data_IF_641460925601
#
_entry.id   IF_641460925601
#
_cell.length_a   1.000
_cell.length_b   1.000
_cell.length_c   1.000
_cell.angle_alpha   90.00
_cell.angle_beta   90.00
_cell.angle_gamma   90.00
#
_symmetry.space_group_name_H-M   'P 1'
#
loop_
_entity.id
_entity.type
_entity.pdbx_description
1 polymer ?
#
# COMPACT_ATOMS: atom_id res chain seq x y z
N UNK A 1 -28.54 56.78 -46.68
CA UNK A 1 -29.95 57.03 -46.53
C UNK A 1 -30.29 56.39 -45.74
N UNK A 2 -31.04 56.71 -44.74
CA UNK A 2 -31.97 56.24 -43.78
C UNK A 2 -31.36 54.84 -42.93
N UNK A 3 -30.60 54.96 -41.62
CA UNK A 3 -31.40 55.59 -40.13
C UNK A 3 -32.79 54.82 -39.54
N UNK A 4 -32.36 53.89 -38.65
CA UNK A 4 -33.25 53.55 -37.81
C UNK A 4 -32.69 52.72 -36.58
N UNK A 5 -32.95 53.79 -35.76
CA UNK A 5 -32.72 53.56 -34.52
C UNK A 5 -33.73 52.59 -33.48
N UNK A 6 -33.76 51.39 -33.06
CA UNK A 6 -34.66 51.04 -31.88
C UNK A 6 -33.77 50.41 -31.09
N UNK A 7 -34.05 51.54 -29.65
CA UNK A 7 -34.03 51.56 -28.30
C UNK A 7 -34.63 50.03 -27.46
N UNK A 8 -34.11 49.04 -27.28
CA UNK A 8 -34.31 47.67 -26.61
C UNK A 8 -34.18 47.82 -25.06
N UNK A 9 -35.05 47.93 -24.04
CA UNK A 9 -35.01 48.09 -22.56
C UNK A 9 -34.48 46.73 -22.35
N UNK A 10 -33.20 47.11 -21.20
CA UNK A 10 -32.44 46.41 -20.37
C UNK A 10 -33.09 45.83 -19.19
N UNK A 11 -34.18 44.63 -19.07
CA UNK A 11 -34.76 44.10 -17.90
C UNK A 11 -33.63 43.32 -16.90
N UNK A 12 -33.00 43.77 -15.80
CA UNK A 12 -32.54 43.22 -14.87
C UNK A 12 -33.51 41.90 -14.32
N UNK A 13 -33.32 40.69 -14.73
CA UNK A 13 -33.62 40.26 -13.33
C UNK A 13 -32.90 39.80 -12.86
N UNK A 14 -32.78 39.72 -11.52
CA UNK A 14 -31.91 39.22 -10.19
C UNK A 14 -32.25 38.24 -9.83
N UNK A 15 -32.11 37.19 -10.47
CA UNK A 15 -32.07 35.40 -9.60
C UNK A 15 -30.79 35.39 -8.42
N UNK A 16 -31.67 35.15 -7.30
CA UNK A 16 -31.43 34.99 -6.25
C UNK A 16 -31.39 33.57 -6.39
N UNK A 17 -29.41 33.10 -5.73
CA UNK A 17 -29.41 31.85 -6.35
C UNK A 17 -29.47 31.38 -4.66
N UNK A 18 -30.47 31.20 -4.15
CA UNK A 18 -30.40 30.16 -2.60
C UNK A 18 -29.01 28.94 -2.90
N UNK A 19 -28.23 29.22 -1.93
CA UNK A 19 -27.18 27.94 -1.66
C UNK A 19 -27.45 27.44 -1.23
N UNK A 20 -27.94 26.06 -1.46
CA UNK A 20 -28.66 24.79 -1.35
C UNK A 20 -26.95 24.24 -0.61
N UNK A 21 -26.99 23.74 0.57
CA UNK A 21 -25.44 23.27 1.24
C UNK A 21 -25.61 21.69 0.44
N UNK A 22 -25.01 21.04 -0.90
CA UNK A 22 -24.64 19.78 -0.61
C UNK A 22 -24.31 19.29 0.24
N UNK A 23 -24.70 19.16 1.21
CA UNK A 23 -24.61 17.70 1.81
C UNK A 23 -24.19 16.29 1.18
N UNK A 24 -23.21 16.10 0.38
CA UNK A 24 -23.04 14.95 -0.24
C UNK A 24 -22.73 13.95 1.59
N UNK A 25 -23.50 13.59 2.02
CA UNK A 25 -23.76 12.12 3.04
C UNK A 25 -23.27 11.45 2.14
N UNK A 26 -22.07 11.00 1.79
CA UNK A 26 -22.05 8.99 1.44
C UNK A 26 -22.83 8.39 1.87
N UNK A 27 -23.87 7.83 1.71
CA UNK A 27 -24.65 6.74 1.83
C UNK A 27 -23.74 5.62 1.65
N UNK A 28 -22.51 5.49 2.72
CA UNK A 28 -21.90 4.34 2.66
C UNK A 28 -23.04 3.32 2.80
N UNK A 29 -23.97 2.35 1.82
CA UNK A 29 -24.45 1.11 2.48
C UNK A 29 -23.89 0.45 3.25
N UNK A 30 -24.70 0.01 4.03
CA UNK A 30 -23.89 -0.85 5.21
C UNK A 30 -23.70 -2.27 4.47
N UNK A 31 -22.89 -2.35 4.44
CA UNK A 31 -21.91 -3.79 3.92
C UNK A 31 -22.74 -4.98 4.98
N UNK A 32 -24.00 -5.69 4.59
CA UNK A 32 -24.25 -6.48 5.28
C UNK A 32 -23.13 -8.29 5.23
N UNK A 33 -22.51 -8.32 6.26
CA UNK A 33 -21.50 -9.20 6.17
C UNK A 33 -22.29 -10.75 5.99
N UNK A 34 -21.79 -11.57 5.13
CA UNK A 34 -23.08 -12.66 5.25
C UNK A 34 -22.36 -13.74 6.54
N UNK A 35 -21.90 -13.31 7.58
CA UNK A 35 -21.41 -14.04 9.00
C UNK A 35 -22.89 -14.54 9.49
N UNK A 36 -23.21 -16.49 9.81
CA UNK A 36 -24.25 -16.64 9.93
C UNK A 36 -24.18 -16.59 11.51
N UNK A 37 -23.63 -16.57 11.74
CA UNK A 37 -23.31 -16.09 13.50
C UNK A 37 -23.35 -14.79 13.73
N UNK A 38 -24.79 -14.49 14.74
CA UNK A 38 -25.03 -12.96 14.74
C UNK A 38 -24.38 -12.12 15.56
N UNK A 39 -23.35 -12.84 16.57
CA UNK A 39 -22.99 -12.28 17.97
C UNK A 39 -21.41 -12.13 16.21
N UNK A 40 -21.05 -12.78 16.08
CA UNK A 40 -19.99 -13.04 15.07
C UNK A 40 -19.82 -11.60 14.19
N UNK A 41 -20.52 -11.54 13.88
CA UNK A 41 -20.99 -10.38 12.43
C UNK A 41 -20.99 -9.25 13.28
N UNK A 42 -21.79 -9.15 14.61
CA UNK A 42 -21.90 -7.58 15.41
C UNK A 42 -20.31 -7.59 15.62
N UNK A 43 -19.54 -8.28 15.99
CA UNK A 43 -18.17 -7.63 16.63
C UNK A 43 -17.57 -7.88 15.51
N UNK A 44 -17.77 -8.16 14.56
CA UNK A 44 -16.34 -7.72 12.70
C UNK A 44 -17.26 -6.84 12.94
N UNK A 45 -18.32 -6.41 12.50
CA UNK A 45 -18.78 -5.05 11.57
C UNK A 45 -18.29 -3.85 12.87
N UNK A 46 -18.10 -3.95 14.03
CA UNK A 46 -17.49 -3.36 15.23
C UNK A 46 -16.35 -2.94 14.79
N UNK A 47 -15.66 -4.16 14.65
CA UNK A 47 -13.82 -3.83 14.37
C UNK A 47 -13.75 -3.11 13.15
N UNK A 48 -14.40 -3.13 12.10
CA UNK A 48 -14.60 -2.59 10.96
C UNK A 48 -14.48 -0.99 11.17
N UNK A 49 -15.74 -0.50 11.46
CA UNK A 49 -16.40 0.78 12.17
C UNK A 49 -15.73 1.48 12.78
N UNK A 50 -14.60 0.73 13.96
CA UNK A 50 -13.29 1.25 14.75
C UNK A 50 -12.19 1.78 13.82
N UNK A 51 -12.09 0.60 13.12
CA UNK A 51 -10.99 0.97 11.70
C UNK A 51 -11.13 2.21 11.01
N UNK A 52 -12.77 1.97 10.20
CA UNK A 52 -12.70 3.39 9.90
C UNK A 52 -12.60 4.68 10.38
N UNK A 53 -13.02 4.37 11.35
CA UNK A 53 -12.95 6.01 12.49
C UNK A 53 -11.44 6.40 12.73
N UNK A 54 -10.50 5.53 12.78
CA UNK A 54 -9.24 5.75 12.69
C UNK A 54 -8.23 6.06 11.04
N UNK A 55 -8.99 5.85 10.34
CA UNK A 55 -8.31 6.01 9.10
C UNK A 55 -8.21 5.07 8.73
N UNK A 56 -8.13 3.85 8.75
CA UNK A 56 -6.97 2.58 8.29
C UNK A 56 -8.08 1.46 6.70
N UNK A 57 -7.39 0.99 6.04
CA UNK A 57 -8.16 0.58 5.24
C UNK A 57 -8.89 -0.59 4.99
N UNK A 58 -10.15 -0.49 5.19
CA UNK A 58 -11.26 -0.93 5.44
C UNK A 58 -11.86 -2.24 4.15
N UNK A 59 -11.33 -1.69 3.23
CA UNK A 59 -11.92 -2.80 2.14
C UNK A 59 -10.83 -3.86 2.44
N UNK A 60 -9.88 -4.16 3.44
CA UNK A 60 -8.85 -5.29 3.67
C UNK A 60 -9.53 -5.83 4.66
N UNK A 61 -10.32 -5.28 5.68
CA UNK A 61 -11.13 -6.14 6.66
C UNK A 61 -12.44 -6.66 6.27
N UNK A 62 -12.64 -6.05 5.23
CA UNK A 62 -13.78 -6.11 4.37
C UNK A 62 -13.95 -7.71 3.98
N UNK A 63 -12.63 -7.45 2.79
CA UNK A 63 -12.09 -8.85 1.67
C UNK A 63 -11.72 -9.82 3.22
N UNK A 64 -11.10 -9.43 3.98
CA UNK A 64 -10.39 -11.08 4.69
C UNK A 64 -12.04 -11.54 5.60
N UNK A 65 -12.54 -10.81 6.04
CA UNK A 65 -14.27 -11.69 6.87
C UNK A 65 -14.90 -12.06 5.37
N UNK A 66 -14.86 -11.79 4.19
CA UNK A 66 -15.51 -12.31 2.92
C UNK A 66 -14.44 -13.52 2.68
N UNK A 67 -13.23 -13.46 2.57
CA UNK A 67 -12.30 -14.61 2.25
C UNK A 67 -12.68 -15.57 4.03
N UNK A 68 -13.28 -15.67 5.47
CA UNK A 68 -13.46 -16.19 5.91
C UNK A 68 -14.58 -16.88 5.57
N UNK A 69 -15.81 -16.28 5.18
CA UNK A 69 -16.99 -16.58 4.56
C UNK A 69 -16.91 -17.77 3.38
N UNK A 70 -16.29 -17.27 3.01
CA UNK A 70 -15.54 -18.11 1.08
C UNK A 70 -14.83 -19.67 1.58
N UNK A 71 -14.19 -19.56 2.57
CA UNK A 71 -13.26 -21.13 3.52
C UNK A 71 -14.25 -21.78 4.52
N UNK A 72 -15.59 -21.23 4.60
CA UNK A 72 -16.86 -21.40 5.58
C UNK A 72 -16.12 -21.73 6.92
N UNK A 73 -15.50 -20.90 7.40
CA UNK A 73 -14.87 -20.69 8.70
C UNK A 73 -16.06 -20.47 9.56
N UNK A 74 -15.80 -20.77 10.95
CA UNK A 74 -16.57 -20.10 12.10
C UNK A 74 -16.85 -18.84 12.03
N UNK A 75 -17.51 -17.92 12.74
CA UNK A 75 -18.04 -16.70 13.23
C UNK A 75 -16.97 -16.44 13.88
N UNK A 76 -15.96 -17.51 14.42
CA UNK A 76 -15.20 -16.70 15.88
C UNK A 76 -13.80 -16.71 15.32
N UNK A 77 -13.85 -17.72 14.22
CA UNK A 77 -12.58 -17.67 13.06
C UNK A 77 -12.49 -16.68 12.55
N UNK A 78 -13.48 -15.80 11.89
CA UNK A 78 -13.50 -15.12 11.15
C UNK A 78 -13.49 -13.54 12.04
N UNK A 79 -14.00 -13.69 13.27
CA UNK A 79 -13.81 -12.11 14.08
C UNK A 79 -12.54 -12.40 14.78
N UNK A 80 -11.57 -13.36 15.14
CA UNK A 80 -10.20 -13.58 15.71
C UNK A 80 -9.25 -12.98 14.25
N UNK A 81 -9.70 -13.58 13.19
CA UNK A 81 -8.76 -13.06 11.87
C UNK A 81 -8.85 -11.75 11.29
N UNK A 82 -9.53 -10.95 11.61
CA UNK A 82 -10.31 -9.50 10.77
C UNK A 82 -9.42 -9.09 12.23
N UNK A 83 -9.83 -9.02 13.59
CA UNK A 83 -9.44 -8.22 14.43
C UNK A 83 -7.84 -8.37 14.86
N UNK A 84 -7.15 -9.61 14.79
CA UNK A 84 -5.61 -9.46 14.40
C UNK A 84 -5.53 -8.88 13.40
N UNK A 85 -5.93 -8.52 11.85
CA UNK A 85 -5.86 -7.86 10.50
C UNK A 85 -5.92 -6.74 11.00
N UNK A 86 -6.87 -5.64 11.59
CA UNK A 86 -6.86 -4.62 12.39
C UNK A 86 -6.09 -3.88 13.14
N UNK A 87 -5.36 -4.71 13.82
CA UNK A 87 -4.30 -4.45 14.98
C UNK A 87 -3.04 -4.29 14.09
N UNK A 88 -2.85 -5.36 13.07
CA UNK A 88 -1.74 -5.25 12.38
C UNK A 88 -1.55 -3.71 11.35
N UNK A 89 -2.72 -3.37 11.00
CA UNK A 89 -3.01 -2.46 9.73
C UNK A 89 -2.72 -0.93 10.82
N UNK A 90 -2.94 -1.14 11.77
CA UNK A 90 -3.03 0.18 12.81
C UNK A 90 -1.35 0.37 13.13
N UNK A 91 -0.15 -0.83 13.00
CA UNK A 91 0.71 -0.74 13.73
C UNK A 91 1.42 -0.67 12.80
N UNK A 92 1.36 -0.81 11.66
CA UNK A 92 2.22 -0.62 10.33
C UNK A 92 1.77 0.66 10.00
N UNK A 93 0.49 1.08 9.89
CA UNK A 93 0.24 2.71 9.71
C UNK A 93 1.38 3.26 10.80
N UNK A 94 1.34 3.30 11.84
CA UNK A 94 2.46 3.74 12.80
C UNK A 94 3.80 3.52 12.33
N UNK A 95 4.15 2.67 11.92
CA UNK A 95 5.31 2.06 11.62
C UNK A 95 6.20 2.67 10.30
N UNK A 96 5.10 3.02 8.92
CA UNK A 96 5.61 3.75 7.77
C UNK A 96 5.15 4.98 7.93
N UNK A 97 4.92 5.52 8.80
CA UNK A 97 4.21 7.44 9.22
C UNK A 97 6.08 8.06 8.43
N UNK A 98 5.27 9.09 8.21
CA UNK A 98 4.18 10.01 8.21
C UNK A 98 3.34 9.62 7.49
N UNK A 99 2.16 9.58 7.04
CA UNK A 99 0.95 9.17 6.06
C UNK A 99 1.34 8.38 5.21
N UNK A 100 1.49 7.09 5.18
CA UNK A 100 1.34 6.10 4.56
C UNK A 100 0.08 5.80 3.43
N UNK A 101 -0.05 5.61 2.55
CA UNK A 101 -0.80 5.35 1.62
C UNK A 101 -1.87 4.06 2.28
N UNK A 102 -2.82 3.53 1.85
CA UNK A 102 -3.90 2.51 2.03
C UNK A 102 -2.90 1.48 1.70
N UNK A 103 -2.50 1.22 0.33
CA UNK A 103 -1.62 0.26 0.09
C UNK A 103 -0.38 -0.02 0.95
N UNK A 104 0.34 0.90 1.32
CA UNK A 104 1.37 0.42 2.27
C UNK A 104 1.07 0.08 3.64
N UNK A 105 0.32 0.94 3.77
CA UNK A 105 -0.22 0.01 5.35
C UNK A 105 -0.82 -1.29 5.00
N UNK A 106 -1.76 -1.76 3.85
CA UNK A 106 -1.90 -3.33 3.77
C UNK A 106 -0.41 -4.06 3.78
N UNK A 107 0.23 -4.05 2.54
CA UNK A 107 1.22 -4.16 2.55
C UNK A 107 2.42 -4.36 3.50
N UNK A 108 2.34 -3.26 4.41
CA UNK A 108 3.06 -3.52 5.75
C UNK A 108 2.29 -4.43 6.89
N UNK A 109 0.82 -4.45 7.01
CA UNK A 109 -0.17 -5.71 8.00
C UNK A 109 0.40 -6.83 7.35
N UNK A 110 0.51 -7.10 6.21
CA UNK A 110 0.67 -8.44 5.35
C UNK A 110 2.39 -9.32 6.12
N UNK A 111 3.21 -7.89 5.52
CA UNK A 111 4.31 -8.50 5.92
C UNK A 111 4.55 -8.51 7.77
N UNK A 112 4.05 -8.22 8.51
CA UNK A 112 3.83 -7.98 9.86
C UNK A 112 3.21 -9.49 9.72
N UNK A 113 2.14 -9.72 9.23
CA UNK A 113 1.44 -11.19 9.29
C UNK A 113 1.93 -12.38 9.47
N UNK A 114 3.42 -12.19 8.09
CA UNK A 114 4.13 -13.68 8.13
C UNK A 114 5.38 -13.71 8.61
N UNK A 115 5.53 -12.85 9.41
CA UNK A 115 6.24 -12.54 10.96
C UNK A 115 7.72 -11.72 10.37
N UNK A 116 7.52 -10.67 9.71
CA UNK A 116 8.68 -9.88 9.69
C UNK A 116 8.45 -8.87 10.78
N UNK A 117 9.81 -8.44 11.12
CA UNK A 117 9.90 -7.61 12.81
C UNK A 117 9.56 -6.09 12.08
N UNK A 118 8.95 -5.35 13.18
CA UNK A 118 8.82 -3.93 13.14
C UNK A 118 9.60 -3.13 12.21
N UNK A 119 10.92 -3.48 12.97
CA UNK A 119 12.17 -2.66 12.55
C UNK A 119 12.23 -3.01 10.93
N UNK A 120 12.25 -4.03 10.40
CA UNK A 120 12.50 -4.17 9.33
C UNK A 120 11.57 -3.32 8.02
N UNK A 121 10.40 -3.46 8.52
CA UNK A 121 9.25 -2.31 8.21
C UNK A 121 9.89 -1.02 8.46
N UNK A 122 10.33 -0.37 9.25
CA UNK A 122 11.25 1.04 9.38
C UNK A 122 12.30 0.75 8.63
N UNK A 123 13.05 0.08 8.37
CA UNK A 123 13.94 -0.02 7.54
C UNK A 123 13.87 0.29 6.06
N UNK A 124 12.77 -0.71 5.87
CA UNK A 124 12.29 -0.59 4.90
C UNK A 124 12.05 0.76 4.14
N UNK A 125 11.47 1.53 5.04
CA UNK A 125 10.71 2.72 4.85
C UNK A 125 11.64 4.29 5.12
N UNK A 126 12.77 3.62 5.61
CA UNK A 126 13.70 4.99 5.55
C UNK A 126 15.01 4.58 4.51
N UNK A 127 15.17 3.34 3.66
CA UNK A 127 15.76 3.30 2.62
C UNK A 127 15.51 4.01 1.34
N UNK A 128 14.04 4.38 1.16
CA UNK A 128 13.34 4.85 0.09
C UNK A 128 13.01 6.29 0.33
N UNK A 129 13.00 7.42 -0.78
CA UNK A 129 12.25 8.45 -0.47
C UNK A 129 11.11 8.41 -0.62
N UNK A 130 10.90 9.54 0.47
CA UNK A 130 8.89 9.60 0.81
C UNK A 130 8.35 9.34 -0.19
N UNK A 131 8.50 10.64 -1.56
CA UNK A 131 7.69 10.62 -2.47
C UNK A 131 7.61 9.19 -3.02
N UNK A 132 7.97 8.36 -2.92
CA UNK A 132 7.97 6.94 -3.68
C UNK A 132 7.37 5.54 -2.74
N UNK A 133 6.50 5.21 -2.95
CA UNK A 133 5.85 3.94 -2.77
C UNK A 133 6.70 3.02 -1.80
N UNK A 134 6.52 2.63 -0.80
CA UNK A 134 7.45 1.05 -0.34
C UNK A 134 6.26 0.08 -0.66
N UNK A 135 5.00 0.02 -0.93
CA UNK A 135 4.11 -1.54 -1.05
C UNK A 135 5.12 -2.35 -1.32
N UNK A 136 5.10 -2.08 -2.79
CA UNK A 136 5.97 -3.05 -3.74
C UNK A 136 7.55 -3.58 -2.88
N UNK A 137 8.08 -3.10 -1.90
CA UNK A 137 9.29 -3.42 -1.48
C UNK A 137 8.41 -4.90 -0.08
N UNK A 138 7.06 -3.96 0.07
CA UNK A 138 7.15 -5.15 1.43
C UNK A 138 6.16 -5.90 0.74
N UNK A 139 5.36 -5.94 0.13
CA UNK A 139 4.79 -7.08 -1.03
C UNK A 139 6.08 -8.19 -1.42
N UNK A 140 7.28 -7.97 -1.98
CA UNK A 140 7.97 -8.69 -2.30
C UNK A 140 8.85 -9.43 -1.10
N UNK A 141 8.94 -8.48 0.02
CA UNK A 141 9.38 -8.87 1.48
C UNK A 141 8.77 -9.89 2.04
N UNK A 142 7.35 -9.68 2.46
CA UNK A 142 6.48 -10.98 2.22
C UNK A 142 5.99 -12.00 1.48
N UNK A 143 6.68 -12.00 0.00
CA UNK A 143 7.08 -12.99 -0.63
C UNK A 143 7.97 -13.96 -0.06
N UNK A 144 8.59 -12.80 -0.02
CA UNK A 144 10.30 -14.17 0.14
C UNK A 144 10.36 -14.56 1.50
N UNK A 145 9.41 -13.91 2.51
CA UNK A 145 9.26 -14.57 4.16
C UNK A 145 8.54 -15.79 4.09
N UNK A 146 7.56 -15.50 3.43
CA UNK A 146 6.72 -16.55 3.33
C UNK A 146 7.17 -18.04 2.21
N UNK A 147 8.20 -17.89 1.40
CA UNK A 147 9.18 -18.89 1.35
C UNK A 147 10.47 -19.37 1.85
N UNK A 148 10.32 -19.04 3.22
CA UNK A 148 11.67 -19.06 4.18
C UNK A 148 12.65 -18.59 4.05
N UNK A 149 12.73 -17.59 3.05
CA UNK A 149 14.13 -16.90 2.70
C UNK A 149 13.70 -15.57 4.34
N UNK A 150 15.78 -16.24 4.42
CA UNK A 150 15.53 -15.28 6.23
C UNK A 150 15.45 -13.84 5.85
N UNK A 151 15.04 -13.15 6.44
CA UNK A 151 14.17 -11.92 6.86
C UNK A 151 15.19 -10.66 6.73
N UNK A 152 16.23 -10.60 7.58
CA UNK A 152 17.52 -10.24 7.39
C UNK A 152 18.09 -10.52 5.95
N UNK A 153 17.89 -11.35 5.53
CA UNK A 153 19.11 -10.93 4.37
C UNK A 153 18.36 -10.60 3.07
N UNK A 154 17.17 -11.19 3.32
CA UNK A 154 15.66 -10.16 1.92
C UNK A 154 15.33 -8.32 2.47
N UNK A 155 15.78 -8.49 3.53
CA UNK A 155 15.69 -6.70 3.64
C UNK A 155 17.33 -6.36 3.34
N UNK A 156 18.04 -6.97 3.88
CA UNK A 156 19.61 -6.23 2.92
C UNK A 156 19.33 -6.28 1.53
N UNK A 157 18.80 -7.38 0.83
CA UNK A 157 19.07 -7.36 -0.79
C UNK A 157 18.06 -6.00 -1.05
N UNK A 158 16.76 -6.17 -0.76
CA UNK A 158 15.61 -5.50 -0.94
C UNK A 158 16.20 -3.89 -0.82
N UNK A 159 16.80 -3.62 0.09
CA UNK A 159 17.47 -2.04 0.77
C UNK A 159 18.40 -1.62 -0.30
N UNK A 160 19.56 -2.55 -0.24
CA UNK A 160 20.58 -2.35 -1.36
C UNK A 160 20.09 -2.10 -2.56
N UNK A 161 19.61 -2.78 -3.73
CA UNK A 161 18.67 -2.84 -4.68
C UNK A 161 17.78 -1.55 -4.73
N UNK A 162 17.16 -0.82 -3.81
CA UNK A 162 15.87 0.62 -3.73
C UNK A 162 17.62 1.67 -3.66
N UNK A 163 18.91 1.20 -3.08
CA UNK A 163 19.79 2.45 -2.71
C UNK A 163 20.37 2.52 -4.47
N UNK A 164 20.66 1.52 -4.89
CA UNK A 164 21.54 1.47 -6.20
C UNK A 164 20.03 1.79 -7.57
N UNK A 165 18.64 2.50 -7.30
CA UNK A 165 17.60 3.24 -7.81
C UNK A 165 16.77 1.90 -8.28
N UNK A 166 16.92 0.62 -7.78
CA UNK A 166 15.96 -0.40 -8.64
C UNK A 166 14.24 0.56 -9.10
N UNK A 167 14.04 -0.16 -9.65
CA UNK A 167 12.21 0.16 -10.26
C UNK A 167 11.68 -0.05 -9.30
N UNK A 168 10.71 -0.43 -9.04
CA UNK A 168 9.44 -1.37 -8.59
C UNK A 168 9.01 -2.44 -9.23
N UNK A 169 9.54 -2.58 -10.92
CA UNK A 169 9.00 -3.28 -11.67
C UNK A 169 10.85 -4.43 -11.69
N UNK A 170 11.69 -3.91 -10.84
CA UNK A 170 12.64 -4.58 -10.98
C UNK A 170 12.84 -5.49 -9.75
N UNK A 171 12.08 -4.66 -8.57
CA UNK A 171 11.91 -5.45 -7.32
C UNK A 171 11.15 -6.56 -7.16
N UNK A 172 9.68 -5.91 -8.17
CA UNK A 172 8.72 -7.23 -8.28
C UNK A 172 9.40 -8.16 -9.17
N UNK A 173 10.19 -8.17 -10.11
CA UNK A 173 10.67 -9.04 -10.87
C UNK A 173 11.65 -10.35 -10.21
N UNK A 174 12.29 -9.20 -8.93
CA UNK A 174 13.38 -10.25 -8.15
C UNK A 174 12.67 -11.33 -7.75
N UNK A 175 11.08 -10.97 -7.05
CA UNK A 175 10.19 -11.66 -6.28
C UNK A 175 10.06 -13.10 -6.83
N UNK A 176 9.58 -12.58 -8.38
CA UNK A 176 8.94 -13.80 -9.41
C UNK A 176 9.98 -14.56 -9.65
N UNK A 177 11.21 -14.13 -9.45
CA UNK A 177 12.33 -14.94 -10.75
C UNK A 177 12.66 -16.11 -9.18
N UNK A 178 12.96 -15.57 -8.53
CA UNK A 178 12.91 -16.20 -6.81
C UNK A 178 12.03 -17.18 -6.56
N UNK A 179 10.76 -17.00 -7.01
CA UNK A 179 9.43 -17.87 -6.63
C UNK A 179 9.87 -19.16 -7.80
N UNK A 180 10.32 -18.88 -8.74
CA UNK A 180 10.36 -19.68 -10.00
C UNK A 180 11.97 -20.86 -9.48
N UNK A 181 12.62 -19.99 -9.21
CA UNK A 181 13.97 -21.00 -8.66
C UNK A 181 13.83 -21.59 -7.41
N UNK A 182 13.03 -21.22 -6.22
CA UNK A 182 12.39 -22.44 -5.26
C UNK A 182 11.74 -23.34 -5.89
N UNK A 183 10.64 -22.80 -6.97
CA UNK A 183 9.62 -24.07 -7.23
C UNK A 183 10.66 -25.09 -8.11
N UNK A 184 11.93 -24.56 -8.49
CA UNK A 184 12.69 -25.51 -9.23
C UNK A 184 13.79 -26.02 -8.70
N UNK A 185 13.79 -26.25 -6.96
CA UNK A 185 14.33 -26.96 -6.29
C UNK A 185 15.76 -26.37 -5.68
N UNK A 186 15.98 -24.76 -6.04
CA UNK A 186 17.14 -23.90 -5.25
C UNK A 186 16.55 -24.07 -3.91
N UNK A 187 17.43 -23.68 -2.99
CA UNK A 187 17.51 -23.12 -1.38
C UNK A 187 16.99 -21.68 -1.55
N UNK A 188 15.89 -21.15 -0.79
CA UNK A 188 15.20 -19.93 -1.19
C UNK A 188 16.61 -18.40 -0.76
N UNK A 189 17.30 -18.90 0.22
CA UNK A 189 18.60 -17.90 0.34
C UNK A 189 19.59 -17.99 -0.95
N UNK A 190 19.87 -19.01 -1.40
CA UNK A 190 20.67 -18.88 -2.79
C UNK A 190 19.59 -18.77 -4.03
N UNK A 191 18.83 -18.95 -3.85
CA UNK A 191 17.82 -18.18 -5.59
C UNK A 191 17.65 -16.90 -4.81
N UNK A 192 17.54 -16.19 -3.69
CA UNK A 192 17.86 -14.68 -3.74
C UNK A 192 19.15 -14.32 -3.93
N UNK A 193 20.22 -14.76 -3.78
CA UNK A 193 21.49 -14.12 -3.73
C UNK A 193 21.95 -13.76 -5.45
N UNK A 194 21.67 -15.41 -6.00
CA UNK A 194 21.90 -15.01 -7.23
C UNK A 194 20.81 -14.14 -8.08
N UNK A 195 19.55 -14.19 -7.90
CA UNK A 195 18.57 -13.08 -8.67
C UNK A 195 19.30 -11.76 -8.17
N UNK A 196 19.33 -10.85 -6.73
CA UNK A 196 20.02 -10.26 -6.55
C UNK A 196 20.85 -9.71 -7.02
N UNK A 197 21.82 -10.44 -7.25
CA UNK A 197 23.39 -10.18 -8.37
C UNK A 197 23.10 -9.75 -9.74
N UNK A 198 22.27 -11.03 -10.42
CA UNK A 198 21.71 -10.69 -11.65
C UNK A 198 21.14 -8.80 -11.62
N UNK A 199 20.23 -8.70 -10.92
CA UNK A 199 19.44 -7.20 -10.98
C UNK A 199 20.15 -6.45 -10.62
N UNK A 200 21.50 -5.87 -9.78
CA UNK A 200 22.30 -5.71 -9.37
C UNK A 200 23.74 -5.19 -10.46
N UNK A 201 23.73 -5.97 -11.05
CA UNK A 201 24.33 -5.76 -12.59
C UNK A 201 23.96 -5.01 -13.63
N UNK A 202 22.71 -5.32 -13.77
CA UNK A 202 21.95 -4.14 -14.47
C UNK A 202 21.77 -2.62 -14.42
N UNK A 203 22.29 -2.54 -12.38
CA UNK A 203 21.70 -0.88 -12.31
C UNK A 203 22.97 -0.48 -12.74
N UNK A 204 23.24 1.22 -13.12
CA UNK A 204 24.05 1.42 -12.95
C UNK A 204 25.25 1.59 -11.65
N UNK A 205 26.79 2.08 -11.94
CA UNK A 205 27.28 2.01 -11.07
C UNK A 205 26.90 3.43 -10.14
N UNK A 206 27.89 2.72 -8.69
CA UNK A 206 27.59 4.04 -7.82
C UNK A 206 28.58 5.06 -8.57
N UNK A 207 29.60 5.49 -8.89
CA UNK A 207 30.15 5.93 -10.06
C UNK A 207 29.82 6.43 -10.82
N UNK A 208 28.67 6.07 -12.14
CA UNK A 208 27.89 6.78 -13.20
C UNK A 208 27.00 7.58 -12.50
N UNK A 209 26.11 7.24 -11.31
CA UNK A 209 25.01 8.48 -10.64
C UNK A 209 25.99 9.29 -10.16
N UNK A 210 27.39 9.48 -9.46
CA UNK A 210 28.28 10.68 -9.29
C UNK A 210 28.59 11.89 -10.56
N UNK A 211 28.64 10.76 -11.44
CA UNK A 211 29.03 12.50 -12.81
C UNK A 211 28.15 12.53 -13.34
N UNK A 212 26.74 12.11 -13.09
CA UNK A 212 25.38 13.09 -13.51
C UNK A 212 24.91 14.14 -12.67
N UNK A 213 25.38 14.65 -11.64
CA UNK A 213 24.59 15.19 -10.72
C UNK A 213 25.26 16.84 -11.46
N UNK A 214 24.53 17.61 -11.86
CA UNK A 214 25.00 18.77 -12.25
C UNK A 214 25.45 19.57 -11.28
N UNK A 215 26.73 20.08 -11.83
CA UNK A 215 28.18 20.82 -11.19
C UNK A 215 27.42 22.29 -11.38
N UNK A 216 26.88 22.83 -10.19
CA UNK A 216 25.98 24.46 -9.55
C UNK A 216 27.57 25.29 -10.39
N UNK A 217 26.82 26.61 -10.77
CA UNK A 217 27.64 27.44 -11.71
C UNK A 217 28.85 27.85 -10.26
N UNK A 218 30.05 27.66 -10.59
CA UNK A 218 30.97 27.90 -10.30
C UNK A 218 30.79 29.55 -10.30
N UNK A 219 31.01 30.46 -9.01
CA UNK A 219 30.71 31.58 -9.24
C UNK A 219 31.94 32.96 -9.42
N UNK A 220 32.23 33.51 -10.47
CA UNK A 220 33.20 34.14 -10.58
C UNK A 220 34.11 35.13 -9.30
#
# INVERSE_FOLDING_TARGET
MSMHRVVVLTLVALVSLAGVPASTASAQGKVVLPITDAKARTAVERTIAQAAAKGLPVQALLAKAMEGVTKQATGSQIQVAVASLAQRLEQAQTLLAPSPSAAEVVSGANALGVGVPAEMLKKIRSSWPRERSVAMPLDVLTELTARKVPVEHAVEQITSLMARGATPAQIAGLGASVQSDVAAGLAPDAALEVRARGVMSLLPSPAAQAVGAPRGPSKP
#
